data_IF_493656637644
#
_entry.id   IF_493656637644
#
_cell.length_a   1.000
_cell.length_b   1.000
_cell.length_c   1.000
_cell.angle_alpha   90.00
_cell.angle_beta   90.00
_cell.angle_gamma   90.00
#
_symmetry.space_group_name_H-M   'P 1'
#
loop_
_entity.id
_entity.type
_entity.pdbx_description
1 polymer ?
#
# COMPACT_ATOMS: atom_id res chain seq x y z
N UNK A 1 25.29 -26.35 -24.46
CA UNK A 1 25.02 -25.69 -23.66
C UNK A 1 23.80 -25.15 -22.91
N UNK A 2 23.80 -26.01 -21.82
CA UNK A 2 22.42 -25.72 -21.10
C UNK A 2 22.20 -24.31 -20.63
N UNK A 3 21.44 -23.60 -21.27
CA UNK A 3 20.61 -22.11 -20.65
C UNK A 3 20.02 -22.33 -19.00
N UNK A 4 20.87 -22.18 -17.94
CA UNK A 4 20.08 -21.82 -17.15
C UNK A 4 19.12 -20.73 -17.31
N UNK A 5 17.74 -20.86 -17.03
CA UNK A 5 17.16 -20.17 -16.36
C UNK A 5 17.09 -19.97 -15.47
N UNK A 6 17.01 -18.67 -14.95
CA UNK A 6 16.92 -18.03 -13.62
C UNK A 6 15.96 -18.60 -13.15
N UNK A 7 15.65 -19.22 -12.07
CA UNK A 7 13.96 -19.32 -11.45
C UNK A 7 13.53 -17.78 -10.55
N UNK A 8 13.09 -16.61 -11.25
CA UNK A 8 12.66 -15.97 -10.84
C UNK A 8 11.70 -16.04 -9.50
N UNK A 9 12.40 -16.15 -8.40
CA UNK A 9 11.51 -16.32 -6.97
C UNK A 9 10.10 -15.19 -7.14
N UNK A 10 8.81 -15.85 -7.74
CA UNK A 10 7.71 -14.55 -7.72
C UNK A 10 6.83 -15.22 -6.47
N UNK A 11 7.01 -14.03 -6.04
CA UNK A 11 6.39 -14.14 -4.75
C UNK A 11 4.60 -14.05 -5.16
N UNK A 12 4.06 -14.83 -4.40
CA UNK A 12 2.36 -14.73 -4.40
C UNK A 12 1.74 -14.03 -3.41
N UNK A 13 0.68 -13.71 -4.08
CA UNK A 13 0.15 -12.90 -2.75
C UNK A 13 -0.49 -13.58 -1.56
N UNK A 14 -0.57 -14.84 -2.00
CA UNK A 14 -0.33 -15.53 -0.49
C UNK A 14 0.59 -15.62 0.31
N UNK A 15 1.78 -15.35 0.50
CA UNK A 15 3.12 -14.91 0.72
C UNK A 15 3.05 -14.01 2.20
N UNK A 16 2.17 -13.38 1.84
CA UNK A 16 2.43 -11.52 2.62
C UNK A 16 1.01 -11.90 3.57
N UNK A 17 1.17 -11.66 5.01
CA UNK A 17 0.28 -11.06 6.13
C UNK A 17 -0.53 -10.48 5.69
N UNK A 18 -1.75 -10.31 5.60
CA UNK A 18 -2.39 -9.53 5.23
C UNK A 18 -4.12 -9.42 6.58
N UNK A 19 -3.55 -8.17 6.96
CA UNK A 19 -4.90 -7.63 7.62
C UNK A 19 -6.05 -6.97 7.60
N UNK A 20 -7.27 -7.04 6.34
CA UNK A 20 -7.68 -5.44 5.98
C UNK A 20 -8.04 -4.83 6.95
N UNK A 21 -8.29 -3.22 6.12
CA UNK A 21 -8.53 -1.89 6.75
C UNK A 21 -7.01 -1.78 7.57
N UNK A 22 -6.04 -2.63 7.64
CA UNK A 22 -4.25 -2.17 7.98
C UNK A 22 -3.35 -2.14 7.31
N UNK A 23 -3.69 -1.38 5.62
CA UNK A 23 -3.15 -1.43 4.81
C UNK A 23 -1.75 -0.59 4.95
N UNK A 24 -2.15 0.34 5.93
CA UNK A 24 -0.46 0.71 6.25
C UNK A 24 0.79 -0.08 7.10
N UNK A 25 0.05 -1.11 7.64
CA UNK A 25 1.00 -2.37 8.43
C UNK A 25 1.14 -3.52 7.71
N UNK A 26 0.29 -3.41 6.86
CA UNK A 26 0.41 -4.27 5.21
C UNK A 26 1.55 -4.17 4.46
N UNK A 27 1.37 -2.77 3.93
CA UNK A 27 2.83 -2.28 3.67
C UNK A 27 3.84 -2.44 4.22
N UNK A 28 3.73 -2.09 5.60
CA UNK A 28 5.52 -2.26 6.51
C UNK A 28 5.93 -3.32 6.29
N UNK A 29 5.30 -5.01 6.08
CA UNK A 29 5.12 -5.81 6.79
C UNK A 29 6.04 -6.47 5.24
N UNK A 30 5.33 -5.69 3.81
CA UNK A 30 5.40 -6.18 2.03
C UNK A 30 6.58 -5.78 2.15
N UNK A 31 7.30 -4.24 2.46
CA UNK A 31 8.00 -3.99 2.44
C UNK A 31 9.31 -4.69 2.43
N UNK A 32 9.45 -4.74 3.81
CA UNK A 32 10.12 -5.83 4.79
C UNK A 32 10.34 -7.77 3.65
N UNK A 33 9.19 -7.70 3.69
CA UNK A 33 9.60 -9.09 2.75
C UNK A 33 9.98 -9.01 1.36
N UNK A 34 9.89 -8.09 0.82
CA UNK A 34 10.44 -7.89 -0.82
C UNK A 34 11.87 -7.44 -0.61
N UNK A 35 12.39 -7.07 0.49
CA UNK A 35 13.40 -7.08 1.11
C UNK A 35 14.81 -8.13 1.29
N UNK A 36 13.55 -8.70 2.30
CA UNK A 36 14.22 -10.29 2.28
C UNK A 36 14.47 -11.27 1.36
N UNK A 37 13.47 -11.12 0.20
CA UNK A 37 13.09 -12.09 -0.72
C UNK A 37 14.04 -11.93 -1.54
N UNK A 38 14.90 -10.62 -1.37
CA UNK A 38 15.74 -10.35 -2.92
C UNK A 38 14.97 -9.69 -3.93
N UNK A 39 13.57 -9.32 -4.00
CA UNK A 39 12.62 -9.11 -4.87
C UNK A 39 12.99 -7.27 -4.98
N UNK A 40 13.45 -7.03 -3.98
CA UNK A 40 13.62 -5.08 -4.28
C UNK A 40 15.24 -5.14 -3.22
N UNK A 41 15.94 -3.97 -3.15
CA UNK A 41 17.23 -3.94 -2.89
C UNK A 41 16.83 -4.42 -1.38
N UNK A 42 18.12 -4.49 -0.64
CA UNK A 42 18.17 -5.04 1.08
C UNK A 42 17.97 -3.81 1.36
N UNK A 43 18.50 -2.65 1.32
CA UNK A 43 17.85 -1.40 2.07
C UNK A 43 16.47 -0.90 1.79
N UNK A 44 15.86 -1.49 0.79
CA UNK A 44 14.74 -0.99 0.12
C UNK A 44 14.47 0.29 -0.46
N UNK A 45 15.61 0.30 -0.98
CA UNK A 45 15.79 2.00 -2.22
C UNK A 45 15.35 2.25 -2.97
N UNK A 46 14.63 0.89 -3.82
CA UNK A 46 13.73 1.02 -4.67
C UNK A 46 12.45 1.00 -4.49
N UNK A 47 12.21 1.27 -3.03
CA UNK A 47 10.83 1.34 -2.70
C UNK A 47 10.51 2.48 -2.31
N UNK A 48 9.40 2.63 -2.39
CA UNK A 48 8.01 3.88 -2.09
C UNK A 48 6.51 3.52 -1.53
N UNK A 49 6.39 3.99 -0.09
CA UNK A 49 5.25 3.74 0.55
C UNK A 49 4.60 5.11 0.12
N UNK A 50 3.31 5.51 -0.44
CA UNK A 50 2.35 5.76 -0.79
C UNK A 50 0.94 5.77 0.10
N UNK A 51 0.87 7.01 0.36
CA UNK A 51 -0.68 6.89 1.31
C UNK A 51 -1.19 8.22 0.57
N UNK A 52 -2.40 7.57 0.42
CA UNK A 52 -3.01 8.14 -0.82
C UNK A 52 -4.52 8.74 -0.23
N UNK A 53 -5.00 9.68 0.50
CA UNK A 53 -6.28 9.92 1.57
C UNK A 53 -6.43 11.59 0.28
N UNK A 54 -7.03 12.51 1.10
CA UNK A 54 -7.49 13.77 0.96
C UNK A 54 -8.13 14.24 2.57
N UNK A 55 -8.34 15.72 2.59
CA UNK A 55 -8.59 16.55 3.89
C UNK A 55 -10.16 16.21 4.26
N UNK A 56 -11.10 15.35 3.01
CA UNK A 56 -12.15 14.81 3.82
C UNK A 56 -12.53 13.46 4.26
N UNK A 57 -10.89 12.57 4.02
CA UNK A 57 -10.85 11.44 4.21
C UNK A 57 -12.28 10.35 3.41
N UNK A 58 -12.23 10.94 2.42
CA UNK A 58 -13.10 10.46 1.35
C UNK A 58 -12.31 10.18 -0.26
N UNK A 59 -11.62 9.06 -0.63
CA UNK A 59 -11.03 9.07 -1.82
C UNK A 59 -11.32 7.70 -2.69
N UNK A 60 -12.35 7.79 -4.02
CA UNK A 60 -12.73 6.92 -4.27
C UNK A 60 -11.42 5.83 -5.25
N UNK A 61 -11.35 4.68 -4.93
CA UNK A 61 -10.17 3.89 -5.61
C UNK A 61 -11.40 2.55 -6.39
N UNK A 62 -10.76 1.99 -7.44
CA UNK A 62 -11.43 1.62 -8.31
C UNK A 62 -10.72 0.05 -8.34
N UNK A 63 -11.38 -1.47 -8.31
CA UNK A 63 -10.59 -2.31 -8.42
C UNK A 63 -9.79 -2.77 -7.33
N UNK A 64 -10.62 -2.97 -6.21
CA UNK A 64 -10.47 -3.20 -4.51
C UNK A 64 -11.13 -4.41 -4.32
N UNK A 65 -10.65 -5.06 -3.53
CA UNK A 65 -11.68 -6.44 -2.87
C UNK A 65 -12.56 -6.52 -2.55
N UNK A 66 -12.24 -5.23 -1.45
CA UNK A 66 -13.91 -4.81 -0.76
C UNK A 66 -14.78 -4.55 -1.23
N UNK A 67 -14.93 -4.15 -2.31
CA UNK A 67 -15.99 -3.37 -2.90
C UNK A 67 -16.99 -4.44 -3.55
N UNK A 68 -18.60 -5.04 -2.77
CA UNK A 68 -18.94 -5.68 -3.19
C UNK A 68 -20.12 -4.76 -4.39
N UNK A 69 -19.61 -4.25 -5.33
CA UNK A 69 -20.26 -2.93 -6.32
C UNK A 69 -19.75 -4.00 -7.70
N UNK A 70 -20.34 -4.12 -8.78
CA UNK A 70 -19.94 -4.70 -10.26
C UNK A 70 -18.79 -3.95 -10.79
N UNK A 71 -18.29 -2.86 -10.28
CA UNK A 71 -16.94 -2.02 -10.61
C UNK A 71 -16.56 -1.57 -9.73
N UNK A 72 -16.12 -2.35 -8.69
CA UNK A 72 -15.16 -2.43 -8.38
C UNK A 72 -14.45 -1.07 -6.91
N UNK A 73 -15.63 -0.09 -7.32
CA UNK A 73 -15.53 1.02 -6.15
C UNK A 73 -15.46 1.05 -4.53
N UNK A 74 -14.15 1.57 -4.39
CA UNK A 74 -14.84 1.84 -2.50
C UNK A 74 -14.01 3.10 -2.48
N UNK A 75 -14.79 3.67 -1.40
CA UNK A 75 -14.55 5.31 -1.41
C UNK A 75 -13.52 4.66 0.47
N UNK A 76 -12.45 5.07 0.24
CA UNK A 76 -11.63 5.10 1.65
C UNK A 76 -11.36 6.48 2.10
N UNK A 77 -11.27 6.19 3.82
CA UNK A 77 -10.72 7.63 4.43
C UNK A 77 -8.84 7.76 3.97
N UNK A 78 -8.57 6.63 3.71
CA UNK A 78 -6.95 6.65 3.02
C UNK A 78 -6.65 5.55 2.60
N UNK A 79 -5.87 4.81 1.86
CA UNK A 79 -4.98 3.90 1.24
C UNK A 79 -3.67 3.65 1.40
N UNK A 80 -2.53 2.67 1.28
CA UNK A 80 -1.66 2.86 1.37
C UNK A 80 -1.06 1.24 0.67
N UNK A 81 -0.08 1.76 -0.41
CA UNK A 81 0.26 0.97 -1.38
C UNK A 81 2.18 1.41 -1.53
N UNK A 82 2.64 0.43 -1.78
CA UNK A 82 4.28 0.04 -1.85
C UNK A 82 4.43 -0.08 -3.63
N UNK A 83 5.03 1.23 -4.47
CA UNK A 83 5.81 1.51 -5.53
C UNK A 83 7.11 0.67 -5.69
N UNK A 84 7.58 -0.29 -6.45
CA UNK A 84 9.07 -0.85 -6.74
C UNK A 84 9.52 0.22 -8.14
N UNK A 85 10.18 1.24 -7.70
CA UNK A 85 11.35 1.89 -9.15
C UNK A 85 12.09 0.54 -9.70
N UNK A 86 11.71 0.02 -10.86
CA UNK A 86 12.92 -0.55 -11.49
C UNK A 86 13.68 -0.04 -12.32
N UNK A 87 15.31 -0.66 -12.36
CA UNK A 87 16.32 -0.11 -12.35
C UNK A 87 16.43 -0.31 -14.38
N UNK A 88 15.68 -1.61 -14.71
CA UNK A 88 15.76 -1.71 -16.46
C UNK A 88 15.07 -0.85 -17.12
N UNK A 89 15.23 -0.06 -18.12
CA UNK A 89 14.44 0.92 -18.89
C UNK A 89 13.48 -0.13 -19.68
N UNK A 90 13.47 -1.46 -19.81
CA UNK A 90 12.47 -1.72 -20.64
C UNK A 90 11.30 -2.65 -19.71
N UNK A 91 11.37 -2.53 -17.90
CA UNK A 91 10.63 -2.89 -17.17
C UNK A 91 10.09 -2.17 -16.64
N UNK A 92 8.34 -2.41 -16.69
CA UNK A 92 7.58 -1.47 -15.93
C UNK A 92 8.26 -1.25 -14.29
N UNK A 93 7.95 -0.12 -13.79
CA UNK A 93 8.08 0.19 -12.28
C UNK A 93 6.25 -0.66 -11.71
N UNK A 94 6.33 -1.11 -10.70
CA UNK A 94 5.22 -1.87 -10.09
C UNK A 94 4.88 -1.19 -8.82
N UNK A 95 3.49 -1.71 -8.43
CA UNK A 95 2.65 -1.30 -7.61
C UNK A 95 1.93 -2.88 -6.96
N UNK A 96 2.23 -2.60 -5.79
CA UNK A 96 1.89 -3.96 -4.58
C UNK A 96 0.97 -3.74 -3.41
N UNK A 97 -0.30 -3.65 -3.99
CA UNK A 97 -1.33 -3.50 -3.47
C UNK A 97 -2.16 -5.12 -2.67
N UNK A 98 -2.40 -4.86 -1.82
CA UNK A 98 -2.73 -6.34 -1.32
C UNK A 98 -4.22 -6.08 -0.95
N UNK A 99 -5.06 -5.24 -1.49
CA UNK A 99 -6.41 -4.84 -1.78
C UNK A 99 -6.81 -4.79 -2.63
N UNK A 100 -5.71 -4.70 -3.66
CA UNK A 100 -6.38 -4.57 -5.14
C UNK A 100 -6.72 -5.87 -6.23
N UNK A 101 -8.28 -5.48 -6.92
CA UNK A 101 -8.42 -7.19 -7.71
C UNK A 101 -7.58 -6.54 -8.99
N UNK A 102 -6.57 -6.13 -9.14
CA UNK A 102 -5.74 -5.84 -10.54
C UNK A 102 -4.53 -6.95 -10.22
N UNK A 103 -3.82 -7.83 -10.91
CA UNK A 103 -2.73 -8.36 -11.25
C UNK A 103 -1.15 -7.81 -9.94
N UNK A 104 -1.19 -9.14 -9.24
CA UNK A 104 -0.35 -8.64 -8.00
C UNK A 104 1.04 -9.62 -8.15
N UNK A 105 2.30 -8.13 -8.15
CA UNK A 105 1.95 -6.87 -8.22
C UNK A 105 1.70 -6.63 -9.87
N UNK A 106 1.13 -5.53 -9.66
CA UNK A 106 0.22 -4.61 -11.14
C UNK A 106 1.54 -3.79 -11.53
N UNK A 107 2.01 -3.57 -12.86
CA UNK A 107 2.41 -2.74 -13.83
C UNK A 107 1.89 -1.43 -13.49
N UNK A 108 2.82 -0.27 -13.17
CA UNK A 108 2.47 0.98 -12.33
C UNK A 108 1.35 2.16 -13.44
N UNK A 109 1.43 1.83 -14.65
CA UNK A 109 0.75 2.15 -15.31
C UNK A 109 -0.69 1.71 -15.37
N UNK A 110 -0.70 0.30 -15.77
CA UNK A 110 -2.27 -0.12 -15.62
C UNK A 110 -2.69 0.33 -14.46
N UNK A 111 -2.13 -0.11 -12.96
CA UNK A 111 -2.95 0.45 -12.01
C UNK A 111 -3.47 1.78 -11.77
N UNK A 112 -2.32 3.05 -12.16
CA UNK A 112 -3.20 4.25 -12.56
C UNK A 112 -4.52 4.15 -12.80
N UNK A 113 -4.52 3.94 -14.38
CA UNK A 113 -5.24 4.20 -15.34
C UNK A 113 -6.55 3.60 -14.59
N UNK A 114 -6.46 2.07 -14.01
CA UNK A 114 -7.64 1.16 -13.87
C UNK A 114 -7.76 1.77 -12.40
N UNK A 115 -6.91 1.86 -11.22
CA UNK A 115 -7.42 2.18 -10.14
C UNK A 115 -7.46 3.18 -9.39
N UNK A 116 -6.86 4.36 -9.86
CA UNK A 116 -6.73 5.75 -10.10
C UNK A 116 -7.81 6.27 -10.96
N UNK A 117 -7.66 6.36 -11.96
CA UNK A 117 -8.82 6.61 -13.23
C UNK A 117 -8.38 8.34 -13.32
N UNK A 118 -7.31 8.82 -13.52
CA UNK A 118 -7.18 10.11 -13.89
C UNK A 118 -8.13 11.03 -14.87
N UNK A 119 -8.74 10.02 -15.69
CA UNK A 119 -9.35 10.52 -16.72
C UNK A 119 -10.95 10.87 -16.50
N UNK A 120 -11.33 10.41 -15.02
CA UNK A 120 -12.70 10.25 -15.01
C UNK A 120 -12.60 11.66 -13.64
N UNK A 121 -13.68 12.77 -13.98
CA UNK A 121 -13.40 13.57 -13.30
C UNK A 121 -14.25 13.24 -12.13
N UNK A 122 -13.76 13.28 -11.25
CA UNK A 122 -14.16 13.63 -9.80
C UNK A 122 -14.72 15.29 -9.28
N UNK A 123 -15.68 15.03 -8.18
CA UNK A 123 -15.75 16.46 -7.73
C UNK A 123 -15.06 17.04 -6.39
N UNK A 124 -14.75 18.07 -6.41
CA UNK A 124 -13.43 18.48 -5.71
C UNK A 124 -12.83 17.66 -4.55
N UNK A 125 -14.24 17.66 -3.69
CA UNK A 125 -14.08 16.68 -2.18
C UNK A 125 -13.46 15.32 -2.46
N UNK A 126 -13.56 14.85 -3.59
CA UNK A 126 -12.96 13.12 -4.08
C UNK A 126 -11.31 12.98 -4.40
N UNK A 127 -10.80 14.78 -4.89
CA UNK A 127 -9.28 14.84 -5.68
C UNK A 127 -8.99 13.59 -4.15
N UNK A 128 -7.85 13.60 -4.76
CA UNK A 128 -6.93 12.76 -4.19
C UNK A 128 -5.31 13.54 -3.91
N UNK A 129 -4.69 12.84 -2.88
CA UNK A 129 -3.79 13.40 -2.87
C UNK A 129 -2.86 12.41 -2.18
N UNK A 130 -1.61 12.27 -2.57
CA UNK A 130 -0.35 10.93 -2.64
C UNK A 130 0.79 11.88 -1.91
N UNK A 131 1.07 11.31 -0.85
CA UNK A 131 2.13 11.60 -0.16
C UNK A 131 2.87 10.15 -0.04
N UNK A 132 4.47 10.29 -0.71
CA UNK A 132 5.37 9.55 -1.57
C UNK A 132 6.47 10.01 -0.28
N UNK A 133 6.36 8.47 0.22
CA UNK A 133 7.80 8.33 1.75
C UNK A 133 8.75 6.87 1.12
N UNK A 134 9.88 7.46 0.76
CA UNK A 134 10.73 6.54 0.69
C UNK A 134 10.80 5.26 2.06
N UNK A 135 11.02 3.92 1.13
CA UNK A 135 10.80 2.95 2.17
C UNK A 135 11.90 2.51 3.19
N UNK A 136 12.97 3.35 3.32
CA UNK A 136 14.13 2.91 4.52
C UNK A 136 13.68 3.96 5.43
N UNK A 137 12.90 5.21 5.43
CA UNK A 137 12.63 6.28 6.13
C UNK A 137 11.56 5.79 6.95
N UNK A 138 10.70 4.98 5.80
CA UNK A 138 9.17 4.38 6.30
C UNK A 138 9.13 3.79 7.23
N UNK A 139 10.50 2.21 7.14
CA UNK A 139 10.66 1.32 8.08
C UNK A 139 11.05 1.39 9.06
N UNK A 140 11.89 2.93 9.44
CA UNK A 140 12.99 3.20 10.76
C UNK A 140 11.71 3.79 11.38
N UNK A 141 11.00 5.32 10.65
CA UNK A 141 10.48 5.84 11.86
C UNK A 141 8.80 5.47 11.13
N UNK A 142 8.02 4.60 10.67
CA UNK A 142 6.60 4.54 10.58
C UNK A 142 6.38 3.90 12.12
N UNK A 143 5.20 3.90 12.94
CA UNK A 143 5.05 4.01 14.50
C UNK A 143 3.13 3.77 14.00
N UNK A 144 2.41 3.03 14.66
CA UNK A 144 1.11 2.44 14.46
C UNK A 144 1.11 1.65 16.14
N UNK A 145 0.16 2.61 16.96
CA UNK A 145 -0.13 2.05 18.03
C UNK A 145 -1.83 1.95 17.80
N UNK A 146 -2.10 1.44 16.82
CA UNK A 146 -3.64 1.13 16.33
C UNK A 146 -5.04 1.99 16.88
N UNK A 147 -4.63 3.19 17.44
CA UNK A 147 -5.59 3.49 18.28
C UNK A 147 -6.99 4.13 17.50
N UNK A 148 -5.97 4.68 15.71
CA UNK A 148 -7.52 5.02 15.05
C UNK A 148 -8.58 4.22 14.37
N UNK A 149 -8.28 2.79 14.72
CA UNK A 149 -8.86 1.53 14.65
C UNK A 149 -9.82 1.57 15.53
N UNK A 150 -9.82 2.30 16.59
CA UNK A 150 -10.95 2.69 18.14
C UNK A 150 -12.62 2.90 18.24
N UNK A 151 -13.34 2.19 18.66
CA UNK A 151 -14.09 3.53 18.81
C UNK A 151 -14.00 4.86 19.77
N UNK A 152 -15.14 5.58 20.32
CA UNK A 152 -14.95 6.40 21.25
C UNK A 152 -14.93 6.02 22.49
N UNK A 153 -15.57 4.63 22.53
CA UNK A 153 -15.54 3.65 23.75
C UNK A 153 -14.12 2.91 24.30
N UNK A 154 -13.39 2.62 22.96
CA UNK A 154 -12.13 1.56 23.32
C UNK A 154 -12.12 0.20 22.70
N UNK A 155 -13.63 -0.02 21.66
CA UNK A 155 -13.53 -1.09 21.37
C UNK A 155 -13.31 -1.08 19.69
N UNK A 156 -12.52 -2.35 19.04
CA UNK A 156 -11.94 -2.19 18.00
C UNK A 156 -13.00 -2.09 16.72
N UNK A 157 -12.89 -1.24 15.65
CA UNK A 157 -14.08 -1.21 14.32
C UNK A 157 -13.54 -2.38 13.51
N UNK A 158 -12.88 -2.50 13.79
CA UNK A 158 -11.89 -3.91 12.78
C UNK A 158 -10.78 -4.46 13.41
N UNK A 159 -11.21 -5.92 13.96
CA UNK A 159 -10.02 -6.37 14.55
C UNK A 159 -8.65 -6.29 14.55
N UNK A 160 -7.54 -6.18 15.16
CA UNK A 160 -6.77 -5.50 14.61
C UNK A 160 -5.48 -7.01 14.03
N UNK A 161 -4.60 -6.93 13.59
CA UNK A 161 -3.11 -7.95 13.53
C UNK A 161 -3.17 -8.40 14.49
N UNK A 162 -2.62 -9.74 14.93
CA UNK A 162 -2.20 -10.60 15.90
C UNK A 162 -1.07 -10.19 16.64
N UNK A 163 -0.11 -9.76 15.77
CA UNK A 163 1.40 -9.03 16.00
C UNK A 163 1.06 -7.89 16.77
N UNK A 164 2.25 -7.44 17.84
CA UNK A 164 2.57 -6.74 18.26
C UNK A 164 2.72 -5.54 17.84
N UNK A 165 1.86 -4.51 18.24
CA UNK A 165 2.17 -2.62 17.36
C UNK A 165 3.35 -2.17 17.02
N UNK A 166 3.60 -1.90 15.67
CA UNK A 166 4.58 -1.59 15.32
C UNK A 166 4.97 -0.16 15.88
N UNK A 167 6.38 -0.52 16.90
CA UNK A 167 6.70 0.89 17.81
C UNK A 167 8.29 1.31 16.39
N UNK A 168 8.71 2.77 17.05
CA UNK A 168 9.43 3.46 16.34
C UNK A 168 10.04 4.55 16.64
N UNK A 169 10.64 5.41 16.74
CA UNK A 169 11.01 6.47 17.30
C UNK A 169 10.56 7.89 16.11
N UNK A 170 9.62 7.30 15.49
CA UNK A 170 9.18 8.60 14.27
C UNK A 170 7.44 8.55 14.24
N UNK A 171 6.88 9.03 13.39
CA UNK A 171 5.72 9.62 13.08
C UNK A 171 4.82 8.91 12.87
N UNK A 172 3.23 9.05 14.14
CA UNK A 172 2.49 8.35 13.43
C UNK A 172 1.47 8.29 12.35
N UNK A 173 0.69 7.37 12.01
CA UNK A 173 0.19 7.40 10.42
C UNK A 173 -0.54 8.90 10.34
N UNK A 174 -1.03 9.24 11.20
CA UNK A 174 -1.52 10.64 11.34
C UNK A 174 -1.31 11.74 10.47
N UNK A 175 -0.17 11.70 10.85
CA UNK A 175 1.23 12.33 9.92
C UNK A 175 1.14 12.02 8.81
N UNK A 176 1.58 11.15 8.02
CA UNK A 176 1.11 10.78 6.84
C UNK A 176 -0.04 10.33 6.05
N UNK A 177 -1.19 10.79 6.71
CA UNK A 177 -2.63 10.52 6.30
C UNK A 177 -2.93 12.28 5.85
N UNK A 178 -2.44 12.76 6.99
CA UNK A 178 -3.11 14.07 6.89
C UNK A 178 -4.20 14.47 7.48
N UNK A 179 -4.14 15.26 8.50
CA UNK A 179 -4.97 15.31 10.06
C UNK A 179 -4.57 16.66 10.42
N UNK A 180 -5.56 17.63 11.21
CA UNK A 180 -4.60 18.46 12.05
C UNK A 180 -3.88 18.23 12.72
#
# INVERSE_FOLDING_TARGET
MSTSESVQNSLDISDFDHTPYYCEENVYFLCKKLCTSGVADAGGSDLFVVFISNENKQIPLWHQKASKRADGIVLWDYHVVCIQKRREGDTPHLVWDLDSSLPFPSPLTSYVSETIRPSFQLFSEYQRFFRIVHAPIFLRCFASDRRHMKDSVGNWTVEPPVYEPIVAEGLPVSRYVGGH
#
